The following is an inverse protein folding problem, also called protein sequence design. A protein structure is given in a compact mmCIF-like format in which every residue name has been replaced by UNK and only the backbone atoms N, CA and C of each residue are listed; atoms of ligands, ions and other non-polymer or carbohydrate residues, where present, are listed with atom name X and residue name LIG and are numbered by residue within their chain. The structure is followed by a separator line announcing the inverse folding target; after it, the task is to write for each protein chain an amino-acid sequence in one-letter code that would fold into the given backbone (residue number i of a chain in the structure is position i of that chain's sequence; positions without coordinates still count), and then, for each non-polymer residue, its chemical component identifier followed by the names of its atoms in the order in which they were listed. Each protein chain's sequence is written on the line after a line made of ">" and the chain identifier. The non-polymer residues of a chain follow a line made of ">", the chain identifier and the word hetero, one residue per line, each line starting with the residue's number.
data_IF_063018193322
#
_entry.id   IF_063018193322
#
_cell.length_a   1.000
_cell.length_b   1.000
_cell.length_c   1.000
_cell.angle_alpha   90.00
_cell.angle_beta   90.00
_cell.angle_gamma   90.00
#
_symmetry.space_group_name_H-M   'P 1'
#
loop_
_entity.id
_entity.type
_entity.pdbx_description
1 polymer ?
#
# COMPACT_ATOMS: atom_id res chain seq x y z
N UNK A 1 -14.64 4.87 -3.18
CA UNK A 1 -14.53 5.79 -3.66
C UNK A 1 -13.74 5.55 -5.05
N UNK A 2 -13.81 6.39 -6.10
CA UNK A 2 -13.26 6.40 -7.28
C UNK A 2 -11.57 6.22 -7.38
N UNK A 3 -10.82 6.87 -6.44
CA UNK A 3 -9.48 7.24 -6.19
C UNK A 3 -9.35 7.45 -5.01
N UNK A 4 -7.96 7.67 -4.81
CA UNK A 4 -7.64 8.09 -3.27
C UNK A 4 -6.16 8.46 -3.24
N UNK A 5 -5.38 9.75 -3.08
CA UNK A 5 -4.39 10.53 -2.51
C UNK A 5 -4.14 9.84 -1.41
N UNK A 6 -3.03 9.26 -0.96
CA UNK A 6 -2.69 8.58 0.36
C UNK A 6 -1.43 8.93 0.96
N UNK A 7 -1.33 8.94 2.40
CA UNK A 7 0.12 8.92 2.77
C UNK A 7 0.59 7.93 2.89
N UNK A 8 1.09 7.37 3.27
CA UNK A 8 2.53 6.20 3.53
C UNK A 8 1.68 5.53 4.87
N UNK A 9 1.24 4.43 5.47
CA UNK A 9 0.63 3.88 6.20
C UNK A 9 -0.25 2.51 5.93
N UNK A 10 -0.82 2.71 7.20
CA UNK A 10 -1.84 1.39 6.73
C UNK A 10 -3.55 1.56 6.56
N UNK A 11 -3.41 2.52 6.34
CA UNK A 11 -4.71 3.40 5.08
C UNK A 11 -4.29 2.46 3.50
N UNK A 12 -2.99 1.95 3.23
CA UNK A 12 -2.74 1.80 1.99
C UNK A 12 -3.20 0.14 2.04
N UNK A 13 -3.02 -0.45 2.94
CA UNK A 13 -3.22 -1.81 2.72
C UNK A 13 -4.79 -1.72 3.21
N UNK A 14 -5.57 -0.94 3.96
CA UNK A 14 -7.42 -0.53 4.14
C UNK A 14 -8.15 -0.13 2.49
N UNK A 15 -7.37 0.79 2.09
CA UNK A 15 -7.54 1.38 0.96
C UNK A 15 -7.55 0.19 -0.62
N UNK A 16 -6.59 -0.48 -0.68
CA UNK A 16 -6.61 -1.82 -1.37
C UNK A 16 -7.21 -2.72 -0.78
N UNK A 17 -7.30 -3.41 0.29
CA UNK A 17 -8.56 -4.35 0.40
C UNK A 17 -10.38 -3.85 0.19
N UNK A 18 -10.08 -2.76 0.35
CA UNK A 18 -11.28 -1.91 -0.30
C UNK A 18 -11.66 -1.88 -2.06
N UNK A 19 -10.88 -1.89 -2.31
CA UNK A 19 -10.58 -1.93 -3.77
C UNK A 19 -10.40 -0.77 -4.33
N UNK A 20 -9.97 0.14 -3.57
CA UNK A 20 -9.70 1.73 -4.06
C UNK A 20 -8.78 1.90 -4.55
N UNK A 21 -8.39 2.41 -5.82
CA UNK A 21 -7.61 2.71 -6.49
C UNK A 21 -6.12 4.29 -5.59
N UNK A 22 -5.76 4.06 -5.65
CA UNK A 22 -4.17 5.20 -5.15
C UNK A 22 -2.88 5.16 -5.41
N UNK A 23 -2.86 6.85 -5.28
CA UNK A 23 -1.64 6.90 -5.60
C UNK A 23 -1.26 7.57 -3.84
N UNK A 24 -0.15 7.42 -3.44
CA UNK A 24 1.11 7.89 -2.08
C UNK A 24 1.86 8.93 -3.00
N UNK A 25 1.68 9.65 -1.67
CA UNK A 25 3.36 10.81 -1.57
C UNK A 25 3.04 11.05 -0.36
N UNK A 26 4.07 11.20 0.23
CA UNK A 26 4.86 11.78 1.71
C UNK A 26 6.25 12.60 1.74
N UNK A 27 6.45 13.13 2.60
CA UNK A 27 7.40 14.22 2.94
C UNK A 27 7.77 14.11 4.31
N UNK A 28 8.73 13.19 4.87
CA UNK A 28 9.57 13.19 5.78
C UNK A 28 10.23 14.74 5.74
N UNK A 29 10.87 14.67 7.12
CA UNK A 29 12.49 15.96 7.60
C UNK A 29 13.54 14.97 7.20
N UNK A 30 14.77 15.72 6.84
CA UNK A 30 15.62 15.49 6.58
C UNK A 30 16.40 14.39 7.23
N UNK A 31 16.16 14.67 8.46
CA UNK A 31 16.88 13.70 9.22
C UNK A 31 16.07 11.90 9.64
N UNK A 32 14.73 12.18 9.15
CA UNK A 32 14.20 10.93 9.02
C UNK A 32 14.57 10.34 7.73
N UNK A 33 14.53 10.93 6.58
CA UNK A 33 15.11 10.59 5.32
C UNK A 33 16.12 9.90 5.19
N UNK A 34 17.52 10.51 6.10
CA UNK A 34 18.65 9.79 6.45
C UNK A 34 18.64 8.92 6.98
N UNK A 35 17.97 8.83 7.86
CA UNK A 35 18.16 7.59 8.42
C UNK A 35 17.36 6.35 7.83
N UNK A 36 16.04 6.58 6.99
CA UNK A 36 15.49 5.71 6.12
C UNK A 36 15.77 5.28 4.87
N UNK A 37 17.13 5.93 4.64
CA UNK A 37 18.26 5.79 3.49
C UNK A 37 18.98 4.87 3.63
N UNK A 38 19.48 4.73 5.29
CA UNK A 38 20.12 3.50 5.47
C UNK A 38 19.62 2.45 6.16
N UNK A 39 18.42 2.32 6.54
CA UNK A 39 17.76 1.28 7.54
C UNK A 39 16.65 0.32 6.22
N UNK A 40 16.12 1.11 5.34
CA UNK A 40 15.39 0.47 4.55
C UNK A 40 16.10 -0.19 3.16
N UNK A 41 16.21 -1.44 2.53
CA UNK A 41 16.72 -1.91 1.61
C UNK A 41 15.70 -2.19 0.94
N UNK A 42 14.56 -1.63 0.74
CA UNK A 42 12.91 -2.49 -0.05
C UNK A 42 12.76 -1.48 -0.88
N UNK A 43 11.95 -2.21 -1.42
CA UNK A 43 11.89 -1.73 -3.29
C UNK A 43 10.57 -0.37 -3.10
N UNK A 44 9.73 -0.64 -2.17
CA UNK A 44 8.94 0.14 -1.73
C UNK A 44 8.76 0.62 -0.41
N UNK A 45 7.92 1.84 0.34
CA UNK A 45 7.57 1.92 1.60
C UNK A 45 5.75 1.58 1.79
N UNK A 46 5.20 1.11 0.84
CA UNK A 46 3.87 1.01 0.91
C UNK A 46 3.47 -0.62 1.31
N UNK A 47 3.23 -0.60 1.84
CA UNK A 47 2.66 -2.08 2.58
C UNK A 47 2.24 -3.04 1.56
N UNK A 48 1.18 -2.75 0.82
CA UNK A 48 0.43 -3.25 -0.15
C UNK A 48 1.29 -3.50 -1.44
N UNK A 49 2.34 -2.50 -1.39
CA UNK A 49 3.40 -3.08 -2.72
C UNK A 49 4.56 -4.18 -2.04
N UNK A 50 4.28 -3.64 -1.47
CA UNK A 50 5.83 -5.10 -0.12
C UNK A 50 4.98 -6.46 0.12
N UNK A 51 3.48 -6.82 0.35
CA UNK A 51 2.70 -8.04 0.00
C UNK A 51 2.50 -8.04 -1.27
N UNK A 52 2.41 -7.26 -1.99
CA UNK A 52 2.11 -7.80 -3.25
C UNK A 52 4.01 -8.38 -4.12
N UNK A 53 4.64 -7.74 -3.27
CA UNK A 53 6.27 -8.11 -3.96
C UNK A 53 6.28 -7.33 -5.27
N UNK A 54 5.62 -6.23 -5.66
CA UNK A 54 5.75 -5.31 -7.06
C UNK A 54 4.88 -4.03 -6.62
N UNK A 55 5.57 -2.68 -7.19
CA UNK A 55 5.45 -1.66 -7.41
C UNK A 55 4.02 -0.95 -8.39
N UNK A 56 2.97 -1.71 -7.51
CA UNK A 56 1.36 -1.45 -8.68
C UNK A 56 1.48 -0.08 -7.95
N UNK A 57 1.35 0.71 -6.44
CA UNK A 57 0.72 1.89 -5.97
C UNK A 57 1.67 3.06 -5.96
N UNK A 58 1.56 3.57 -7.41
CA UNK A 58 2.38 4.72 -7.24
C UNK A 58 2.99 5.92 -5.91
N UNK A 59 3.92 5.98 -5.85
CA UNK A 59 4.99 6.17 -4.39
C UNK A 59 5.79 7.26 -5.30
N UNK A 60 5.65 8.34 -4.47
CA UNK A 60 5.92 10.34 -4.50
C UNK A 60 6.57 10.50 -3.56
N UNK A 61 8.06 10.10 -3.13
CA UNK A 61 8.57 11.22 -1.85
C UNK A 61 9.45 12.05 -2.14
N UNK A 62 9.87 12.84 -1.07
CA UNK A 62 10.85 14.07 -1.10
C UNK A 62 10.68 14.54 -1.92
N UNK A 63 11.33 14.78 -3.16
CA UNK A 63 11.72 15.86 -3.80
C UNK A 63 10.63 15.04 -5.27
N UNK A 64 10.56 14.13 -5.40
CA UNK A 64 9.25 13.63 -6.07
C UNK A 64 7.57 13.74 -5.78
N UNK A 65 7.93 14.33 -4.79
CA UNK A 65 6.42 14.99 -4.12
C UNK A 65 6.14 16.37 -4.59
N UNK A 66 5.63 16.49 -5.79
CA UNK A 66 5.34 17.55 -6.79
C UNK A 66 4.25 17.61 -7.52
N UNK A 67 3.25 18.70 -7.26
CA UNK A 67 2.31 18.46 -8.40
C UNK A 67 2.28 17.75 -9.85
N UNK A 68 3.27 18.34 -10.22
CA UNK A 68 4.05 17.92 -11.85
C UNK A 68 3.79 16.14 -12.02
N UNK A 69 4.29 15.76 -10.56
CA UNK A 69 4.35 13.79 -10.48
C UNK A 69 3.02 13.61 -10.24
N UNK A 70 2.40 14.26 -9.41
CA UNK A 70 0.98 13.60 -8.65
C UNK A 70 -0.34 13.85 -10.00
N UNK A 71 -0.26 14.89 -10.28
CA UNK A 71 -1.52 15.11 -11.06
C UNK A 71 -1.77 13.83 -12.53
N UNK A 72 -0.98 13.79 -12.52
CA UNK A 72 -1.03 12.75 -14.09
C UNK A 72 -1.13 11.35 -13.29
N UNK A 73 -0.44 10.95 -12.23
CA UNK A 73 -0.56 9.83 -11.29
C UNK A 73 -2.18 9.71 -11.10
N UNK A 74 -2.73 10.64 -10.45
CA UNK A 74 -4.29 11.08 -10.25
C UNK A 74 -4.83 10.55 -11.13
N UNK A 75 -4.56 11.41 -12.12
CA UNK A 75 -5.87 11.23 -13.23
C UNK A 75 -5.42 10.03 -13.74
N UNK A 76 -4.76 9.17 -13.94
CA UNK A 76 -4.36 7.80 -14.49
C UNK A 76 -5.40 6.76 -13.62
N UNK A 77 -5.52 7.06 -12.33
CA UNK A 77 -6.09 6.16 -11.50
C UNK A 77 -7.80 6.37 -11.18
N UNK A 78 -7.93 7.96 -11.26
CA UNK A 78 -9.28 8.22 -11.82
C UNK A 78 -10.08 7.78 -13.21
N UNK A 79 -9.47 7.59 -14.29
CA UNK A 79 -10.33 7.37 -15.24
C UNK A 79 -10.00 5.70 -15.66
N UNK A 80 -10.66 5.51 -16.87
CA UNK A 80 -10.75 3.75 -16.89
C UNK A 80 -9.32 3.38 -17.77
N UNK A 81 -8.51 3.34 -16.97
CA UNK A 81 -6.67 3.53 -18.06
C UNK A 81 -6.23 2.04 -17.62
N UNK A 82 -5.68 1.60 -18.37
CA UNK A 82 -4.69 0.09 -17.97
C UNK A 82 -3.49 0.40 -16.72
N UNK A 83 -3.39 1.53 -16.10
CA UNK A 83 -2.58 1.60 -14.39
C UNK A 83 -3.17 1.58 -13.51
N UNK A 84 -5.33 1.97 -13.65
CA UNK A 84 -6.20 2.02 -12.69
C UNK A 84 -6.38 0.66 -12.82
N UNK A 85 -6.45 -0.41 -13.78
CA UNK A 85 -7.01 -1.76 -14.15
C UNK A 85 -5.89 -2.66 -13.34
N UNK A 86 -4.68 -2.17 -13.71
CA UNK A 86 -3.57 -2.70 -12.95
C UNK A 86 -3.50 -2.73 -11.11
N UNK A 87 -3.87 -1.85 -10.78
CA UNK A 87 -3.84 -1.68 -9.27
C UNK A 87 -5.33 -2.45 -8.90
N UNK A 88 -6.98 -2.60 -9.61
CA UNK A 88 -7.61 -3.12 -9.09
C UNK A 88 -7.46 -4.90 -9.39
N UNK A 89 -6.67 -5.25 -10.01
CA UNK A 89 -6.12 -6.62 -10.56
C UNK A 89 -5.45 -7.43 -9.41
N UNK A 90 -4.71 -6.31 -9.18
CA UNK A 90 -3.19 -6.20 -7.57
C UNK A 90 -4.29 -6.40 -6.46
N UNK A 91 -5.16 -6.08 -5.81
CA UNK A 91 -6.02 -5.93 -4.86
C UNK A 91 -6.62 -6.88 -5.13
N UNK A 92 -7.07 -7.24 -5.80
CA UNK A 92 -7.93 -9.15 -5.92
C UNK A 92 -6.98 -9.79 -5.35
N UNK A 93 -5.47 -9.66 -6.09
CA UNK A 93 -4.84 -10.86 -5.40
C UNK A 93 -4.57 -10.18 -4.36
N UNK A 94 -4.03 -9.46 -3.41
CA UNK A 94 -3.79 -8.79 -2.23
C UNK A 94 -4.53 -9.68 -1.25
N UNK A 95 -6.20 -9.17 -1.55
CA UNK A 95 -7.29 -10.26 -0.65
C UNK A 95 -6.88 -11.48 -0.59
N UNK A 96 -6.88 -11.98 -1.47
CA UNK A 96 -6.43 -13.71 -1.60
C UNK A 96 -5.05 -13.90 -0.60
N UNK A 97 -3.45 -13.21 -0.56
CA UNK A 97 -2.78 -12.94 -0.11
C UNK A 97 -3.37 -12.71 1.54
N UNK A 98 -3.62 -11.96 2.03
CA UNK A 98 -4.18 -11.63 3.27
C UNK A 98 -5.69 -12.50 3.63
N UNK A 99 -6.09 -13.22 3.00
CA UNK A 99 -7.89 -14.23 3.45
C UNK A 99 -7.06 -14.77 4.92
N UNK A 100 -8.10 -14.70 5.47
CA UNK A 100 -7.65 -15.25 6.43
C UNK A 100 -8.82 -16.54 6.85
N UNK A 101 -9.42 -17.35 5.71
CA UNK A 101 -10.46 -18.59 5.35
C UNK A 101 -11.69 -17.91 6.21
N UNK A 102 -11.58 -16.82 6.05
CA UNK A 102 -13.70 -16.22 7.17
C UNK A 102 -13.02 -16.16 8.34
N UNK A 103 -12.06 -16.42 9.58
CA UNK A 103 -12.38 -16.20 10.80
C UNK A 103 -11.05 -14.69 11.00
N UNK A 104 -11.47 -14.08 12.35
CA UNK A 104 -10.60 -12.85 12.44
C UNK A 104 -9.70 -13.10 12.19
N UNK A 105 -8.46 -12.54 12.00
CA UNK A 105 -6.89 -12.01 12.37
C UNK A 105 -7.07 -12.41 13.53
N UNK A 106 -7.28 -11.61 14.51
CA UNK A 106 -7.44 -11.55 16.13
C UNK A 106 -7.92 -13.41 16.85
N UNK A 107 -9.03 -13.55 16.11
CA UNK A 107 -9.03 -15.13 16.40
C UNK A 107 -7.89 -16.41 16.03
N UNK A 108 -7.51 -16.16 14.89
CA UNK A 108 -6.12 -17.26 14.77
C UNK A 108 -5.07 -16.86 15.15
N UNK A 109 -4.92 -15.44 15.88
CA UNK A 109 -3.37 -15.04 16.60
C UNK A 109 -4.10 -15.99 17.74
N UNK A 110 -5.31 -15.28 18.65
CA UNK A 110 -5.81 -16.21 19.73
C UNK A 110 -5.22 -17.91 20.01
N UNK A 111 -6.32 -18.54 18.90
CA UNK A 111 -5.92 -20.01 18.47
C UNK A 111 -4.33 -20.44 18.63
N UNK A 112 -3.58 -19.62 17.69
CA UNK A 112 -1.70 -19.96 17.52
C UNK A 112 -1.33 -19.85 19.20
N UNK A 113 -1.74 -18.56 19.70
CA UNK A 113 -1.10 -18.27 21.44
C UNK A 113 -1.85 -19.58 22.47
N UNK A 114 -2.87 -20.05 22.20
CA UNK A 114 -3.26 -21.35 23.02
C UNK A 114 -2.35 -22.33 23.10
N UNK A 115 -2.53 -22.50 21.46
CA UNK A 115 -1.86 -23.82 20.77
C UNK A 115 -0.14 -23.78 21.44
N UNK A 116 0.39 -23.02 21.72
CA UNK A 116 1.88 -22.73 22.27
C UNK A 116 2.02 -23.06 24.26
N UNK A 117 0.97 -22.19 24.57
CA UNK A 117 0.75 -22.83 25.97
C UNK A 117 0.34 -24.20 26.07
N UNK A 118 0.02 -25.29 25.45
CA UNK A 118 -0.60 -26.65 25.22
C UNK A 118 1.10 -27.55 25.26
#
# INVERSE_FOLDING_TARGET
>A
ARAALAKSGTVTLELALAGVPMVTAYRVTEIEAFIARRVIQTSSIILANLILGENVIPEFLQQDFTAENLAPALRDILEDTPARQRQVEAFARLEEIMSTGGKRPSELAADNVIAMLR
#
